data_IF_669722965106
#
_entry.id   IF_669722965106
#
_cell.length_a   1.000
_cell.length_b   1.000
_cell.length_c   1.000
_cell.angle_alpha   90.00
_cell.angle_beta   90.00
_cell.angle_gamma   90.00
#
_symmetry.space_group_name_H-M   'P 1'
#
loop_
_entity.id
_entity.type
_entity.pdbx_description
1 polymer ?
#
# COMPACT_ATOMS: atom_id res chain seq x y z
N UNK A 1 30.62 17.75 -26.74
CA UNK A 1 30.17 17.73 -25.40
C UNK A 1 29.08 16.16 -24.89
N UNK A 2 29.58 15.22 -24.92
CA UNK A 2 29.59 14.02 -24.18
C UNK A 2 27.91 14.02 -23.08
N UNK A 3 27.06 13.63 -23.08
CA UNK A 3 26.25 13.18 -22.45
C UNK A 3 26.72 12.40 -21.29
N UNK A 4 27.07 13.35 -19.84
CA UNK A 4 27.00 12.05 -19.06
C UNK A 4 25.75 11.64 -18.45
N UNK A 5 25.36 10.22 -19.00
CA UNK A 5 24.71 9.51 -18.71
C UNK A 5 24.54 9.29 -16.79
N UNK A 6 23.91 9.53 -15.84
CA UNK A 6 24.10 9.49 -14.32
C UNK A 6 24.09 8.00 -14.23
N UNK A 7 24.72 7.79 -12.94
CA UNK A 7 25.77 6.52 -12.72
C UNK A 7 24.69 5.33 -12.27
N UNK A 8 24.95 4.18 -13.25
CA UNK A 8 24.19 3.08 -12.66
C UNK A 8 23.18 3.09 -11.50
N UNK A 9 21.94 2.94 -11.32
CA UNK A 9 21.52 2.81 -9.98
C UNK A 9 21.72 1.69 -9.41
N UNK A 10 22.33 1.55 -8.27
CA UNK A 10 22.23 0.50 -7.32
C UNK A 10 21.67 -0.87 -7.77
N UNK A 11 22.41 -1.89 -7.69
CA UNK A 11 21.13 -3.08 -7.91
C UNK A 11 19.50 -3.01 -7.06
N UNK A 12 20.26 -3.05 -5.68
CA UNK A 12 19.44 -2.94 -4.13
C UNK A 12 18.47 -1.91 -4.49
N UNK A 13 18.21 -0.70 -4.93
CA UNK A 13 17.44 0.57 -5.33
C UNK A 13 16.54 0.01 -6.05
N UNK A 14 17.47 -0.77 -7.65
CA UNK A 14 15.67 -1.54 -7.96
C UNK A 14 15.37 -2.72 -7.97
N UNK A 15 16.00 -3.20 -6.84
CA UNK A 15 14.92 -4.50 -6.54
C UNK A 15 13.86 -3.71 -5.02
N UNK A 16 14.96 -2.47 -4.30
CA UNK A 16 13.82 -2.02 -3.06
C UNK A 16 12.55 -1.46 -4.00
N UNK A 17 12.78 -0.81 -5.42
CA UNK A 17 11.98 -0.55 -6.51
C UNK A 17 10.95 -1.26 -6.40
N UNK A 18 11.10 -2.67 -7.12
CA UNK A 18 11.07 -3.91 -7.06
C UNK A 18 9.49 -4.45 -5.95
N UNK A 19 10.18 -4.42 -5.14
CA UNK A 19 9.30 -4.79 -4.10
C UNK A 19 7.82 -3.74 -3.64
N UNK A 20 8.40 -2.30 -3.48
CA UNK A 20 7.20 -1.38 -3.13
C UNK A 20 6.41 -1.38 -4.28
N UNK A 21 7.12 -1.61 -5.69
CA UNK A 21 5.65 -1.61 -6.58
C UNK A 21 4.81 -3.11 -6.78
N UNK A 22 5.58 -4.04 -6.79
CA UNK A 22 4.85 -5.78 -7.12
C UNK A 22 3.97 -5.81 -5.80
N UNK A 23 4.46 -5.51 -4.47
CA UNK A 23 3.60 -5.98 -3.18
C UNK A 23 2.87 -4.81 -2.81
N UNK A 24 3.24 -3.78 -2.69
CA UNK A 24 2.70 -2.38 -2.15
C UNK A 24 1.53 -1.68 -3.17
N UNK A 25 2.30 -1.32 -4.26
CA UNK A 25 1.37 -0.94 -5.34
C UNK A 25 0.27 -1.65 -6.48
N UNK A 26 0.97 -2.79 -6.58
CA UNK A 26 0.28 -4.15 -6.85
C UNK A 26 -1.07 -4.22 -5.99
N UNK A 27 -0.94 -3.96 -4.76
CA UNK A 27 -1.92 -4.15 -3.72
C UNK A 27 -1.83 -5.76 -2.88
N UNK A 28 -0.80 -6.63 -3.09
CA UNK A 28 -0.66 -7.93 -3.00
C UNK A 28 -0.64 -7.77 -0.82
N UNK A 29 -0.13 -6.99 -0.45
CA UNK A 29 0.19 -6.57 1.13
C UNK A 29 -1.51 -6.39 1.47
N UNK A 30 -2.76 -6.63 0.50
CA UNK A 30 -4.27 -6.52 1.13
C UNK A 30 -4.71 -7.95 1.16
N UNK A 31 -3.99 -8.86 0.48
CA UNK A 31 -4.55 -10.26 0.20
C UNK A 31 -3.53 -11.39 0.89
N UNK A 32 -2.39 -11.05 1.50
CA UNK A 32 -1.34 -11.64 2.43
C UNK A 32 -1.31 -11.47 3.88
N UNK A 33 -1.03 -12.41 4.34
CA UNK A 33 -1.11 -12.51 6.24
C UNK A 33 0.21 -11.04 6.23
N UNK A 34 0.26 -10.39 7.34
CA UNK A 34 1.48 -9.70 8.01
C UNK A 34 2.61 -9.97 7.54
N UNK A 35 2.90 -10.94 7.90
CA UNK A 35 4.04 -11.79 7.85
C UNK A 35 4.50 -11.87 6.43
N UNK A 36 4.12 -11.79 5.56
CA UNK A 36 4.70 -11.81 3.86
C UNK A 36 5.50 -10.62 3.64
N UNK A 37 5.50 -9.61 4.43
CA UNK A 37 6.45 -8.15 4.41
C UNK A 37 8.00 -8.94 4.80
N UNK A 38 7.58 -10.16 5.48
CA UNK A 38 9.66 -10.18 5.88
C UNK A 38 10.25 -10.86 4.72
N UNK A 39 8.86 -12.25 4.36
CA UNK A 39 9.36 -12.92 2.97
C UNK A 39 9.93 -11.81 1.78
N UNK A 40 9.21 -10.99 1.25
CA UNK A 40 9.32 -10.04 0.26
C UNK A 40 10.63 -9.09 0.39
N UNK A 41 10.39 -8.55 1.78
CA UNK A 41 11.86 -7.42 1.78
C UNK A 41 13.10 -8.28 1.94
N UNK A 42 13.05 -9.79 3.05
CA UNK A 42 14.41 -10.28 2.49
C UNK A 42 14.40 -10.86 0.99
N UNK A 43 13.56 -10.78 0.12
CA UNK A 43 14.20 -11.18 -1.06
C UNK A 43 14.27 -9.74 -1.87
N UNK A 44 13.50 -8.63 -1.66
CA UNK A 44 14.13 -7.39 -2.18
C UNK A 44 15.68 -7.27 -1.94
N UNK A 45 16.59 -8.04 -0.66
CA UNK A 45 17.51 -7.40 -1.22
C UNK A 45 18.32 -8.42 -2.07
N UNK A 46 17.79 -9.67 -1.99
CA UNK A 46 18.81 -10.66 -2.65
C UNK A 46 17.88 -11.94 -3.10
N UNK A 47 18.47 -12.39 -4.36
CA UNK A 47 17.54 -14.18 -4.34
C UNK A 47 18.27 -15.14 -3.26
N UNK A 48 17.25 -16.04 -2.61
CA UNK A 48 17.70 -16.19 -1.46
C UNK A 48 17.73 -18.04 -1.56
N UNK A 49 18.18 -18.76 -0.97
CA UNK A 49 17.42 -20.12 -0.83
C UNK A 49 16.25 -20.29 -0.04
N UNK A 50 15.96 -21.18 0.19
CA UNK A 50 14.73 -21.84 1.17
C UNK A 50 15.40 -21.88 2.78
N UNK A 51 16.76 -22.06 2.75
CA UNK A 51 17.33 -22.59 3.88
C UNK A 51 17.87 -20.96 4.74
N UNK A 52 18.16 -20.41 3.35
CA UNK A 52 18.74 -18.78 3.91
C UNK A 52 17.54 -18.21 4.46
N UNK A 53 16.37 -18.14 3.80
CA UNK A 53 15.01 -17.63 4.41
C UNK A 53 14.68 -18.33 5.68
N UNK A 54 15.07 -19.69 6.04
CA UNK A 54 14.86 -20.14 7.10
C UNK A 54 15.48 -19.83 8.53
N UNK A 55 17.00 -19.10 8.49
CA UNK A 55 18.05 -18.71 8.71
C UNK A 55 17.56 -17.25 9.54
N UNK A 56 17.39 -16.91 8.59
CA UNK A 56 17.32 -15.23 8.35
C UNK A 56 15.63 -15.30 9.34
N UNK A 57 14.61 -15.61 9.12
CA UNK A 57 13.61 -16.04 9.90
C UNK A 57 13.69 -15.95 11.60
N UNK A 58 14.95 -17.23 11.91
CA UNK A 58 15.35 -17.93 13.02
C UNK A 58 15.74 -16.37 13.73
N UNK A 59 16.46 -15.55 13.33
CA UNK A 59 17.49 -14.76 13.93
C UNK A 59 16.38 -13.66 13.98
N UNK A 60 15.25 -13.67 14.05
CA UNK A 60 14.09 -13.01 14.61
C UNK A 60 13.48 -13.40 16.07
N UNK A 61 13.17 -13.13 17.10
CA UNK A 61 12.81 -13.33 18.37
C UNK A 61 11.45 -13.84 18.41
N UNK A 62 10.55 -13.61 17.68
CA UNK A 62 8.97 -13.94 17.45
C UNK A 62 8.93 -15.42 16.35
N UNK A 63 9.99 -15.79 15.85
CA UNK A 63 10.00 -16.50 14.91
C UNK A 63 11.40 -17.84 14.88
N UNK A 64 11.72 -18.22 16.46
CA UNK A 64 12.46 -19.28 16.57
C UNK A 64 12.10 -20.82 15.73
N UNK A 65 11.58 -21.08 15.25
CA UNK A 65 11.14 -22.03 14.37
C UNK A 65 10.91 -21.18 12.44
N UNK A 66 11.64 -20.84 12.29
CA UNK A 66 11.99 -19.93 10.54
C UNK A 66 11.07 -20.08 10.14
N UNK A 67 11.07 -21.28 8.82
CA UNK A 67 10.02 -21.74 7.47
C UNK A 67 8.96 -21.97 8.52
N UNK A 68 8.83 -22.69 9.63
CA UNK A 68 8.04 -23.91 10.08
C UNK A 68 6.88 -22.92 11.08
N UNK A 69 7.17 -21.56 11.11
CA UNK A 69 6.65 -20.69 12.18
C UNK A 69 4.84 -20.16 11.20
N UNK A 70 4.22 -20.39 12.94
CA UNK A 70 2.92 -19.54 11.67
C UNK A 70 3.43 -18.14 10.79
N UNK A 71 2.13 -18.14 9.84
CA UNK A 71 2.18 -17.11 9.42
C UNK A 71 1.29 -16.38 9.77
N UNK A 72 0.67 -16.39 10.77
CA UNK A 72 -0.45 -15.43 11.41
C UNK A 72 0.09 -15.06 12.66
N UNK A 73 0.10 -13.57 13.08
CA UNK A 73 1.16 -13.45 14.28
C UNK A 73 -0.42 -13.32 15.12
N UNK A 74 0.19 -13.71 16.23
CA UNK A 74 -0.54 -13.36 17.46
C UNK A 74 -1.33 -12.04 17.79
N UNK A 75 -2.77 -11.77 18.32
CA UNK A 75 -3.42 -10.87 18.44
C UNK A 75 -3.09 -10.34 19.79
N UNK A 76 -2.83 -9.08 19.90
CA UNK A 76 -2.30 -8.88 21.52
C UNK A 76 -4.14 -7.84 21.77
N UNK A 77 -4.10 -8.51 22.88
CA UNK A 77 -5.48 -7.83 23.15
C UNK A 77 -5.26 -6.90 24.08
N UNK A 78 -5.93 -5.79 23.19
CA UNK A 78 -6.56 -4.30 24.17
C UNK A 78 -7.00 -4.40 25.51
N UNK A 79 -6.47 -3.46 26.46
CA UNK A 79 -7.30 -2.93 27.34
C UNK A 79 -8.26 -2.25 27.43
N UNK A 80 -8.64 -1.91 28.39
CA UNK A 80 -10.05 -0.99 28.71
C UNK A 80 -9.67 0.52 28.62
N UNK A 81 -8.33 0.18 29.69
CA UNK A 81 -7.39 1.52 29.56
C UNK A 81 -6.45 1.97 28.23
N UNK A 82 -5.89 1.32 27.71
CA UNK A 82 -5.29 1.37 26.17
C UNK A 82 -6.59 2.14 25.36
N UNK A 83 -7.42 1.63 25.18
CA UNK A 83 -8.26 1.78 24.19
C UNK A 83 -8.88 3.85 25.02
N UNK A 84 -9.38 3.66 26.16
CA UNK A 84 -9.40 4.69 26.61
C UNK A 84 -8.35 6.14 26.61
N UNK A 85 -7.57 5.60 26.43
CA UNK A 85 -6.56 6.92 26.31
C UNK A 85 -6.11 6.96 24.58
N UNK A 86 -6.17 5.84 23.87
CA UNK A 86 -6.57 5.81 22.43
C UNK A 86 -7.90 6.75 21.98
N UNK A 87 -9.44 6.24 22.81
CA UNK A 87 -10.21 7.45 22.29
C UNK A 87 -10.18 8.97 22.37
N UNK A 88 -9.45 9.40 23.69
CA UNK A 88 -9.16 10.73 24.08
C UNK A 88 -8.38 11.35 23.16
N UNK A 89 -7.10 10.23 22.79
CA UNK A 89 -6.10 11.02 22.05
C UNK A 89 -6.81 11.61 20.42
N UNK A 90 -7.95 10.34 20.10
CA UNK A 90 -9.06 10.43 18.83
C UNK A 90 -9.83 11.11 18.79
N UNK A 91 -10.10 11.94 20.17
CA UNK A 91 -11.57 12.69 20.32
C UNK A 91 -12.85 11.71 19.99
N UNK A 92 -12.64 10.43 20.36
CA UNK A 92 -14.05 9.54 19.89
C UNK A 92 -14.43 9.41 21.61
N UNK A 93 -15.28 8.35 20.89
CA UNK A 93 -16.21 7.28 22.71
C UNK A 93 -15.35 5.90 22.36
N UNK A 94 -14.84 6.06 23.76
CA UNK A 94 -14.20 4.83 23.98
C UNK A 94 -14.70 3.88 23.58
N UNK A 95 -14.44 2.76 23.41
CA UNK A 95 -15.33 1.44 23.11
C UNK A 95 -14.58 0.49 24.31
N UNK A 96 -15.47 -0.74 24.34
CA UNK A 96 -14.67 -1.64 25.38
C UNK A 96 -13.89 -2.55 24.82
N UNK A 97 -12.79 -2.75 25.72
CA UNK A 97 -11.59 -3.87 24.70
C UNK A 97 -12.10 -5.32 25.02
N UNK A 98 -13.35 -5.35 24.85
CA UNK A 98 -14.45 -6.57 24.71
C UNK A 98 -15.07 -6.92 23.43
N UNK A 99 -15.33 -5.70 23.02
CA UNK A 99 -16.01 -5.20 21.70
C UNK A 99 -14.74 -5.12 20.68
N UNK A 100 -13.70 -4.66 20.73
CA UNK A 100 -12.05 -4.28 19.62
C UNK A 100 -11.74 -5.38 19.81
N UNK A 101 -11.64 -6.28 20.95
CA UNK A 101 -10.87 -7.98 20.69
C UNK A 101 -12.05 -8.51 19.90
N UNK A 102 -13.11 -8.37 20.08
CA UNK A 102 -13.82 -9.37 19.25
C UNK A 102 -14.00 -9.14 18.13
N UNK A 103 -13.91 -7.86 17.45
CA UNK A 103 -13.75 -7.36 16.27
C UNK A 103 -12.85 -7.72 15.50
N UNK A 104 -11.63 -7.21 16.55
CA UNK A 104 -10.42 -8.26 15.81
C UNK A 104 -10.18 -9.54 15.68
N UNK A 105 -10.69 -10.36 16.65
CA UNK A 105 -10.77 -12.19 16.18
C UNK A 105 -11.46 -12.39 15.22
N UNK A 106 -12.98 -11.73 15.02
CA UNK A 106 -13.69 -11.73 13.41
C UNK A 106 -12.83 -10.99 12.40
N UNK A 107 -12.12 -9.81 12.37
CA UNK A 107 -11.62 -9.53 11.04
C UNK A 107 -10.30 -10.69 10.83
N UNK A 108 -9.62 -11.11 11.82
CA UNK A 108 -8.43 -12.69 11.70
C UNK A 108 -9.18 -13.35 11.22
N UNK A 109 -10.67 -14.34 11.59
CA UNK A 109 -10.84 -15.25 10.94
C UNK A 109 -11.34 -14.84 9.78
N UNK A 110 -11.90 -13.82 9.12
CA UNK A 110 -12.18 -13.70 8.10
C UNK A 110 -11.15 -13.71 6.91
N UNK A 111 -10.06 -12.86 7.61
CA UNK A 111 -8.69 -13.06 6.51
C UNK A 111 -7.88 -14.44 6.44
N UNK A 112 -7.78 -15.44 7.67
CA UNK A 112 -7.75 -16.86 7.13
C UNK A 112 -8.74 -17.41 6.27
N UNK A 113 -10.05 -17.40 6.42
CA UNK A 113 -11.20 -17.63 5.48
C UNK A 113 -10.99 -17.63 4.13
N UNK A 114 -10.44 -16.20 3.88
CA UNK A 114 -10.19 -15.69 2.89
C UNK A 114 -9.15 -16.29 2.05
N UNK A 115 -8.35 -15.87 2.82
CA UNK A 115 -6.60 -16.96 2.72
C UNK A 115 -6.62 -18.60 1.75
N UNK A 116 -7.22 -19.20 2.96
CA UNK A 116 -7.58 -20.40 2.90
C UNK A 116 -8.57 -20.55 1.59
N UNK A 117 -9.13 -20.08 1.10
CA UNK A 117 -10.25 -20.09 0.12
C UNK A 117 -9.55 -19.69 -1.43
N UNK A 118 -8.37 -18.58 -1.35
CA UNK A 118 -7.51 -18.85 -2.32
C UNK A 118 -6.55 -19.68 -2.63
N UNK A 119 -5.98 -20.12 -1.38
CA UNK A 119 -5.19 -21.67 -1.11
C UNK A 119 -5.59 -23.03 -2.01
N UNK A 120 -7.04 -22.91 -1.59
CA UNK A 120 -7.72 -24.14 -2.20
C UNK A 120 -7.95 -23.75 -3.78
N UNK A 121 -8.50 -22.71 -4.40
CA UNK A 121 -8.37 -22.38 -5.23
C UNK A 121 -7.24 -22.69 -6.49
N UNK A 122 -6.08 -22.28 -6.00
CA UNK A 122 -4.78 -22.93 -6.72
C UNK A 122 -4.54 -23.99 -6.12
N UNK A 123 -5.14 -24.90 -5.72
CA UNK A 123 -5.00 -26.72 -5.22
C UNK A 123 -3.95 -26.99 -4.29
N UNK A 124 -3.32 -25.89 -3.75
CA UNK A 124 -2.67 -25.59 -2.28
C UNK A 124 -3.29 -26.03 -0.85
N UNK A 125 -2.38 -26.42 0.13
CA UNK A 125 -3.16 -26.65 1.35
C UNK A 125 -3.24 -25.42 2.02
N UNK A 126 -3.95 -25.29 3.04
CA UNK A 126 -4.18 -24.32 4.16
C UNK A 126 -2.91 -23.57 4.34
N UNK A 127 -2.95 -22.21 4.18
CA UNK A 127 -1.39 -21.05 4.61
C UNK A 127 -1.19 -21.01 6.32
N UNK A 128 -0.66 -21.70 6.56
CA UNK A 128 -0.31 -21.87 8.24
C UNK A 128 0.68 -21.17 8.25
N UNK A 129 1.85 -21.92 7.61
CA UNK A 129 3.37 -21.59 8.05
C UNK A 129 3.83 -20.31 7.46
N UNK A 130 4.97 -20.40 7.24
CA UNK A 130 6.02 -19.17 6.10
C UNK A 130 6.31 -20.26 5.19
N UNK A 131 6.46 -21.28 5.26
CA UNK A 131 6.94 -21.99 4.26
C UNK A 131 5.27 -22.70 2.96
N UNK A 132 4.51 -22.72 4.09
CA UNK A 132 3.37 -22.47 3.19
C UNK A 132 2.65 -21.03 2.66
N UNK A 133 3.32 -19.94 3.31
CA UNK A 133 2.82 -18.73 2.52
C UNK A 133 4.25 -18.01 1.34
N UNK A 134 5.21 -18.99 1.57
CA UNK A 134 6.17 -18.75 -0.07
C UNK A 134 5.76 -20.03 -1.23
N UNK A 135 5.09 -21.08 -0.62
CA UNK A 135 4.40 -21.83 -1.82
C UNK A 135 3.47 -21.24 -2.56
N UNK A 136 2.69 -20.46 -2.05
CA UNK A 136 1.55 -19.72 -2.05
C UNK A 136 1.94 -18.42 -2.76
N UNK A 137 3.19 -17.88 -2.58
CA UNK A 137 3.34 -16.22 -3.19
C UNK A 137 4.06 -17.27 -4.74
N UNK A 138 4.89 -18.18 -4.50
CA UNK A 138 5.30 -18.95 -5.94
C UNK A 138 4.03 -19.15 -6.74
N UNK A 139 2.94 -19.60 -6.04
CA UNK A 139 1.89 -20.28 -6.90
C UNK A 139 1.49 -18.95 -7.29
N UNK A 140 0.85 -18.01 -6.85
CA UNK A 140 0.25 -16.60 -7.47
C UNK A 140 1.72 -16.02 -8.32
N UNK A 141 2.91 -16.74 -8.34
CA UNK A 141 3.57 -15.64 -9.06
C UNK A 141 3.96 -14.32 -9.02
N UNK A 142 4.15 -14.02 -7.40
CA UNK A 142 5.17 -13.03 -6.95
C UNK A 142 6.67 -13.11 -6.75
N UNK A 143 6.65 -14.51 -6.22
CA UNK A 143 8.07 -15.15 -5.91
C UNK A 143 8.24 -15.81 -7.62
N UNK A 144 9.24 -15.90 -7.55
CA UNK A 144 9.92 -16.67 -8.90
C UNK A 144 11.17 -17.99 -8.23
N UNK A 145 10.47 -19.16 -8.53
CA UNK A 145 11.45 -19.96 -8.02
C UNK A 145 12.47 -20.73 -9.12
N UNK A 146 13.88 -20.64 -8.86
CA UNK A 146 14.36 -20.68 -10.06
C UNK A 146 15.29 -21.97 -9.85
N UNK A 147 15.61 -23.16 -10.61
CA UNK A 147 16.59 -24.34 -10.06
C UNK A 147 18.28 -23.51 -10.77
N UNK A 148 19.13 -23.48 -9.80
CA UNK A 148 20.47 -22.98 -9.98
C UNK A 148 21.05 -24.11 -9.29
N UNK A 149 21.49 -25.14 -10.29
CA UNK A 149 22.53 -26.18 -10.10
C UNK A 149 21.66 -27.56 -9.41
N UNK A 150 20.70 -27.48 -9.05
CA UNK A 150 20.33 -28.61 -7.54
C UNK A 150 19.61 -27.75 -6.70
N UNK A 151 20.00 -26.42 -6.36
CA UNK A 151 19.44 -25.63 -5.40
C UNK A 151 18.37 -24.82 -5.79
N UNK A 152 17.12 -24.72 -5.21
CA UNK A 152 16.27 -23.79 -5.99
C UNK A 152 16.50 -22.25 -4.65
N UNK A 153 16.54 -21.13 -5.66
CA UNK A 153 16.59 -19.68 -5.31
C UNK A 153 15.42 -19.27 -5.60
N UNK A 154 14.81 -18.55 -4.63
CA UNK A 154 13.33 -17.81 -4.70
C UNK A 154 14.14 -15.90 -5.08
N UNK A 155 13.38 -15.35 -5.84
CA UNK A 155 13.14 -13.81 -6.25
C UNK A 155 11.59 -13.59 -5.93
N UNK A 156 11.91 -12.17 -5.71
CA UNK A 156 10.82 -11.22 -6.53
C UNK A 156 10.49 -11.45 -7.61
N UNK A 157 8.81 -11.53 -8.38
CA UNK A 157 9.12 -11.21 -9.84
C UNK A 157 8.37 -10.02 -9.79
N UNK A 158 9.54 -8.78 -10.99
CA UNK A 158 9.31 -7.75 -11.47
C UNK A 158 7.89 -7.69 -11.87
N UNK A 159 7.54 -9.03 -12.79
CA UNK A 159 6.30 -8.70 -13.52
C UNK A 159 5.28 -9.36 -12.74
N UNK A 160 5.12 -9.41 -11.21
CA UNK A 160 4.04 -9.93 -10.68
C UNK A 160 2.89 -9.79 -11.56
N UNK A 161 2.15 -10.57 -11.45
CA UNK A 161 0.47 -10.10 -11.90
C UNK A 161 -0.03 -9.16 -11.10
N UNK A 162 -1.43 -8.82 -11.07
CA UNK A 162 -2.44 -8.37 -10.38
C UNK A 162 -2.99 -9.38 -9.27
N UNK A 163 -3.47 -9.00 -8.20
CA UNK A 163 -4.29 -9.86 -7.51
C UNK A 163 -5.63 -10.60 -8.57
N UNK A 164 -6.25 -10.01 -8.70
CA UNK A 164 -7.31 -10.08 -10.01
C UNK A 164 -7.22 -10.72 -10.96
N UNK A 165 -5.89 -11.23 -11.39
CA UNK A 165 -5.47 -11.81 -12.57
C UNK A 165 -5.30 -13.01 -12.00
N UNK A 166 -4.96 -13.88 -10.89
CA UNK A 166 -4.51 -15.20 -10.44
C UNK A 166 -5.57 -15.46 -9.06
N UNK A 167 -6.29 -14.83 -8.35
CA UNK A 167 -6.96 -14.85 -7.68
C UNK A 167 -8.57 -14.94 -7.94
N UNK A 168 -9.97 -15.93 -7.13
CA UNK A 168 -10.80 -15.92 -7.79
C UNK A 168 -11.83 -14.85 -7.05
N UNK A 169 -11.22 -13.37 -7.76
CA UNK A 169 -11.84 -12.49 -6.48
C UNK A 169 -13.73 -12.27 -7.09
N UNK A 170 -14.42 -11.44 -6.70
CA UNK A 170 -15.46 -11.30 -6.67
C UNK A 170 -15.55 -9.64 -7.76
N UNK A 171 -16.09 -9.07 -8.45
CA UNK A 171 -16.38 -8.11 -8.96
C UNK A 171 -15.96 -6.82 -8.19
N UNK A 172 -16.95 -6.65 -7.72
CA UNK A 172 -16.68 -5.68 -6.59
C UNK A 172 -15.45 -5.41 -5.62
N UNK A 173 -15.04 -6.91 -5.15
CA UNK A 173 -13.40 -6.50 -5.00
C UNK A 173 -12.48 -6.21 -6.15
N UNK A 174 -12.47 -6.85 -7.07
CA UNK A 174 -11.59 -5.59 -8.32
C UNK A 174 -11.63 -4.62 -8.58
N UNK A 175 -13.35 -4.20 -8.68
CA UNK A 175 -13.79 -2.79 -9.15
C UNK A 175 -12.65 -1.59 -7.96
N UNK A 176 -13.18 -2.44 -6.55
CA UNK A 176 -12.35 -1.91 -5.28
C UNK A 176 -10.84 -1.90 -5.62
N UNK A 177 -10.12 -2.75 -5.58
CA UNK A 177 -8.90 -2.87 -5.73
C UNK A 177 -8.53 -2.07 -7.17
N UNK A 178 -9.07 -1.90 -8.09
CA UNK A 178 -8.76 -1.02 -9.26
C UNK A 178 -8.65 0.40 -8.82
N UNK A 179 -10.18 0.58 -8.29
CA UNK A 179 -10.19 2.21 -7.21
C UNK A 179 -8.70 2.40 -6.22
N UNK A 180 -8.41 1.76 -5.42
CA UNK A 180 -7.23 2.06 -4.57
C UNK A 180 -6.24 2.19 -5.61
N UNK A 181 -5.65 1.34 -6.18
CA UNK A 181 -4.63 1.35 -7.56
C UNK A 181 -4.50 2.80 -8.23
N UNK A 182 -6.01 3.14 -8.78
CA UNK A 182 -5.93 4.07 -9.61
C UNK A 182 -5.22 5.33 -8.53
N UNK A 183 -6.14 5.95 -7.30
CA UNK A 183 -5.90 6.38 -6.48
C UNK A 183 -3.87 6.53 -6.26
N UNK A 184 -3.79 5.81 -5.94
CA UNK A 184 -2.20 5.42 -5.53
C UNK A 184 -1.13 5.95 -6.53
N UNK A 185 -1.24 5.73 -8.22
CA UNK A 185 -0.85 6.25 -9.14
C UNK A 185 -0.80 7.18 -8.97
N UNK A 186 -1.96 8.28 -8.56
CA UNK A 186 -1.89 9.44 -9.21
C UNK A 186 -2.23 10.49 -8.18
N UNK A 187 -1.48 10.03 -6.84
CA UNK A 187 -1.44 10.14 -5.65
C UNK A 187 -0.29 11.19 -5.26
N UNK A 188 1.01 10.94 -6.02
CA UNK A 188 1.90 12.10 -6.03
C UNK A 188 1.34 13.32 -7.04
N UNK A 189 0.72 13.27 -7.96
CA UNK A 189 0.23 14.05 -9.28
C UNK A 189 -0.99 14.90 -8.20
N UNK A 190 -1.79 14.81 -7.28
CA UNK A 190 -2.24 14.98 -6.24
C UNK A 190 -1.86 16.00 -5.12
N UNK A 191 -0.63 15.31 -4.49
CA UNK A 191 0.14 15.82 -4.18
C UNK A 191 0.80 17.43 -4.46
N UNK A 192 1.24 17.46 -5.98
CA UNK A 192 2.16 18.51 -6.38
C UNK A 192 0.92 19.21 -6.73
N UNK A 193 -0.26 18.90 -7.01
CA UNK A 193 -1.56 20.11 -7.09
C UNK A 193 -1.46 20.76 -5.37
N UNK A 194 -2.17 19.95 -4.60
CA UNK A 194 -1.90 20.69 -3.31
C UNK A 194 -0.75 21.52 -2.73
N UNK A 195 0.51 21.25 -2.95
CA UNK A 195 1.77 22.13 -3.42
C UNK A 195 1.13 23.70 -4.06
N UNK A 196 0.36 23.71 -5.37
CA UNK A 196 0.48 25.00 -5.60
C UNK A 196 -0.27 25.36 -4.62
N UNK A 197 -1.04 25.08 -3.63
CA UNK A 197 -1.91 25.90 -2.48
C UNK A 197 -1.38 26.51 -1.47
N UNK A 198 -0.12 26.09 -1.05
CA UNK A 198 1.44 26.75 -0.40
C UNK A 198 0.76 26.29 0.95
N UNK A 199 0.03 24.99 1.17
CA UNK A 199 -0.51 24.51 2.91
C UNK A 199 -0.22 24.95 3.84
N UNK A 200 1.46 25.63 3.81
CA UNK A 200 1.93 26.31 5.41
C UNK A 200 2.26 27.04 5.35
N UNK A 201 2.04 28.13 4.37
CA UNK A 201 2.05 29.38 4.23
C UNK A 201 0.94 30.06 4.62
N UNK A 202 1.25 31.34 5.59
CA UNK A 202 -0.48 32.40 6.34
C UNK A 202 -0.99 32.97 4.79
N UNK A 203 -0.17 32.72 4.19
CA UNK A 203 -1.82 33.51 2.91
C UNK A 203 -1.94 32.54 1.86
N UNK A 204 -2.40 30.72 2.16
CA UNK A 204 -2.51 30.02 1.64
C UNK A 204 -3.79 30.19 1.08
N UNK A 205 -3.63 30.10 -0.10
CA UNK A 205 -5.10 30.37 -1.10
C UNK A 205 -5.76 29.37 -0.66
N UNK A 206 -7.63 29.83 -1.05
CA UNK A 206 -8.95 28.72 -0.73
C UNK A 206 -8.80 27.95 -1.77
N UNK A 207 -8.64 28.86 -3.24
CA UNK A 207 -9.18 28.90 -5.27
C UNK A 207 -7.62 28.92 -5.91
N UNK A 208 -7.83 27.88 -6.96
CA UNK A 208 -6.79 27.84 -7.86
C UNK A 208 -7.81 27.77 -8.93
N UNK A 209 -7.54 29.24 -9.85
CA UNK A 209 -8.33 29.30 -11.10
C UNK A 209 -7.10 29.33 -12.11
N UNK A 210 -7.67 27.61 -13.12
CA UNK A 210 -6.29 26.88 -14.06
C UNK A 210 -7.32 26.52 -15.05
N UNK A 211 -6.86 25.45 -15.70
CA UNK A 211 -6.96 24.53 -16.90
C UNK A 211 -6.20 23.53 -16.63
N UNK A 212 -6.59 22.36 -17.00
CA UNK A 212 -5.79 21.30 -16.98
C UNK A 212 -4.86 20.94 -17.53
N UNK A 213 -4.48 22.17 -18.94
CA UNK A 213 -3.38 22.44 -19.47
C UNK A 213 -2.41 23.24 -19.36
N UNK A 214 -2.78 23.98 -18.43
CA UNK A 214 -2.35 25.03 -17.64
C UNK A 214 -1.31 24.49 -16.29
N UNK A 215 -2.42 23.10 -15.83
CA UNK A 215 -1.77 22.00 -14.56
C UNK A 215 -0.70 21.38 -14.86
N UNK A 216 -1.07 20.62 -16.10
CA UNK A 216 -0.07 19.74 -17.02
C UNK A 216 1.56 20.36 -16.99
N UNK A 217 1.62 21.82 -17.53
CA UNK A 217 2.25 22.26 -17.95
C UNK A 217 3.43 22.82 -16.75
N UNK A 218 2.44 22.75 -15.66
CA UNK A 218 3.07 23.70 -14.56
C UNK A 218 3.83 22.52 -13.73
N UNK A 219 3.00 20.94 -13.87
CA UNK A 219 3.63 19.91 -13.10
C UNK A 219 4.47 19.17 -13.98
N UNK A 220 4.52 19.35 -15.00
CA UNK A 220 5.50 18.35 -16.42
C UNK A 220 4.92 17.11 -16.36
N UNK A 221 3.66 17.18 -16.51
CA UNK A 221 3.03 15.83 -16.98
C UNK A 221 2.10 15.99 -17.95
N UNK A 222 1.64 14.88 -18.33
CA UNK A 222 -0.01 15.27 -19.37
C UNK A 222 -0.84 15.51 -18.77
N UNK A 223 -1.74 15.89 -19.80
CA UNK A 223 -3.12 16.36 -19.29
C UNK A 223 -4.09 15.08 -18.84
N UNK A 224 -3.98 14.07 -19.26
CA UNK A 224 -4.57 12.92 -18.48
C UNK A 224 -4.23 12.85 -16.82
N UNK A 225 -2.75 12.64 -16.99
CA UNK A 225 -2.07 12.66 -15.72
C UNK A 225 -2.97 13.58 -14.64
N UNK A 226 -2.40 15.03 -14.90
CA UNK A 226 -2.94 16.37 -14.31
C UNK A 226 -4.59 16.19 -14.22
N UNK A 227 -5.65 15.16 -14.88
CA UNK A 227 -7.07 15.06 -14.83
C UNK A 227 -7.30 14.44 -13.68
N UNK A 228 -6.33 13.14 -13.85
CA UNK A 228 -6.76 12.26 -12.55
C UNK A 228 -6.21 12.42 -11.50
N UNK A 229 -5.21 13.11 -11.47
CA UNK A 229 -4.58 13.58 -10.17
C UNK A 229 -5.61 15.25 -9.26
N UNK A 230 -6.19 15.73 -10.80
CA UNK A 230 -7.17 16.20 -9.74
C UNK A 230 -8.54 15.57 -9.67
N UNK A 231 -8.92 14.81 -10.02
CA UNK A 231 -9.91 13.46 -9.83
C UNK A 231 -9.47 12.78 -8.30
N UNK A 232 -8.70 12.56 -7.97
CA UNK A 232 -8.19 12.11 -6.74
C UNK A 232 -7.79 12.97 -5.13
N UNK A 233 -7.78 14.63 -5.56
CA UNK A 233 -8.26 15.06 -4.90
C UNK A 233 -9.97 15.41 -4.58
N UNK A 234 -10.90 15.28 -5.10
CA UNK A 234 -12.30 15.29 -5.20
C UNK A 234 -12.73 13.97 -4.09
N UNK A 235 -12.02 12.91 -4.27
CA UNK A 235 -12.15 11.60 -4.19
C UNK A 235 -12.18 11.84 -2.74
N UNK A 236 -11.16 12.31 -1.77
CA UNK A 236 -10.77 12.69 -0.45
C UNK A 236 -12.18 13.30 0.30
N UNK A 237 -12.55 14.91 -0.74
CA UNK A 237 -14.00 15.54 -0.55
C UNK A 237 -13.68 16.60 0.46
N UNK A 238 -12.07 17.21 0.57
CA UNK A 238 -11.92 18.26 0.89
C UNK A 238 -11.04 19.18 0.15
N UNK A 239 -11.18 19.13 -1.44
CA UNK A 239 -11.37 19.57 -2.36
C UNK A 239 -12.66 19.51 -3.47
N UNK A 240 -12.91 20.46 -4.21
CA UNK A 240 -14.17 21.26 -5.14
C UNK A 240 -13.51 21.38 -6.37
N UNK A 241 -14.48 21.06 -7.33
CA UNK A 241 -13.96 21.93 -8.54
C UNK A 241 -15.27 22.74 -9.02
N UNK A 242 -15.28 23.72 -9.80
CA UNK A 242 -16.21 24.52 -10.12
C UNK A 242 -17.03 23.70 -11.75
N UNK A 243 -16.15 22.78 -12.24
CA UNK A 243 -16.39 21.85 -13.17
C UNK A 243 -16.41 20.39 -13.06
N UNK A 244 -16.72 19.68 -13.65
CA UNK A 244 -16.34 18.16 -13.43
C UNK A 244 -14.83 17.71 -14.26
N UNK A 245 -13.44 17.30 -13.54
CA UNK A 245 -12.82 17.34 -13.98
C UNK A 245 -12.67 16.41 -15.48
N UNK A 246 -13.13 15.32 -14.73
CA UNK A 246 -13.53 14.19 -15.77
C UNK A 246 -14.06 14.71 -17.12
N UNK A 247 -14.77 15.74 -17.25
CA UNK A 247 -15.93 16.17 -18.94
C UNK A 247 -15.23 17.25 -19.15
N UNK A 248 -14.14 18.00 -18.50
CA UNK A 248 -14.23 19.17 -18.67
C UNK A 248 -12.88 19.33 -19.93
N UNK A 249 -13.79 20.38 -21.21
CA UNK A 249 -12.18 20.33 -22.34
C UNK A 249 -11.15 20.66 -21.52
N UNK A 250 -9.87 19.98 -22.07
CA UNK A 250 -8.45 20.35 -21.40
C UNK A 250 -8.06 22.21 -21.53
N UNK A 251 -8.73 22.94 -22.52
CA UNK A 251 -8.30 24.58 -22.25
C UNK A 251 -8.77 25.08 -21.81
N UNK A 252 -10.46 24.79 -20.93
CA UNK A 252 -11.41 25.29 -20.10
C UNK A 252 -11.24 25.65 -18.77
N UNK A 253 -11.48 26.70 -18.68
CA UNK A 253 -11.07 27.64 -17.11
C UNK A 253 -12.04 26.76 -16.56
N UNK A 254 -11.69 26.13 -15.50
CA UNK A 254 -12.00 25.85 -14.27
C UNK A 254 -11.49 26.29 -12.85
N UNK A 255 -11.90 26.41 -11.28
CA UNK A 255 -11.96 26.40 -10.26
C UNK A 255 -11.30 25.29 -9.31
N UNK A 256 -10.21 25.20 -8.69
CA UNK A 256 -9.91 24.17 -7.48
C UNK A 256 -10.31 24.62 -6.68
N UNK A 257 -10.82 24.72 -5.30
CA UNK A 257 -11.31 25.07 -3.83
C UNK A 257 -10.93 24.04 -2.92
N UNK A 258 -10.13 24.07 -2.10
CA UNK A 258 -9.69 23.66 -1.01
C UNK A 258 -10.65 24.35 0.81
N UNK A 259 -11.23 23.07 1.13
CA UNK A 259 -11.80 23.56 2.74
C UNK A 259 -10.34 22.98 3.62
N UNK A 260 -10.25 24.16 3.61
CA UNK A 260 -8.54 23.92 4.77
C UNK A 260 -9.16 23.55 6.77
N UNK A 261 -10.67 23.69 6.69
CA UNK A 261 -10.85 23.14 7.61
C UNK A 261 -11.11 21.59 7.60
N UNK A 262 -11.59 20.99 7.01
CA UNK A 262 -11.73 19.26 6.28
C UNK A 262 -10.00 19.14 6.05
N UNK A 263 -9.37 19.49 5.56
CA UNK A 263 -7.97 19.53 5.09
C UNK A 263 -7.13 18.93 6.49
N UNK A 264 -7.19 19.94 7.18
CA UNK A 264 -6.40 19.71 8.53
C UNK A 264 -7.16 18.88 9.13
N UNK A 265 -8.40 18.36 9.00
CA UNK A 265 -8.83 17.37 10.33
C UNK A 265 -8.23 15.98 9.69
N UNK A 266 -8.58 15.65 8.07
CA UNK A 266 -8.19 14.36 7.50
C UNK A 266 -6.87 13.93 7.67
N UNK A 267 -5.46 15.36 7.74
CA UNK A 267 -4.25 14.97 8.12
C UNK A 267 -3.43 15.18 8.77
N UNK A 268 -4.82 15.63 9.97
CA UNK A 268 -4.39 15.55 11.20
C UNK A 268 -4.04 13.88 11.78
N UNK A 269 -5.16 13.46 11.03
CA UNK A 269 -5.04 12.04 11.55
C UNK A 269 -4.21 10.47 10.47
N UNK A 270 -3.25 11.24 9.40
CA UNK A 270 -2.04 11.13 9.18
C UNK A 270 -1.09 11.26 9.57
N UNK A 271 -0.90 12.69 10.45
CA UNK A 271 0.40 12.51 10.82
C UNK A 271 1.14 11.84 12.49
N UNK A 272 -0.35 12.03 13.10
CA UNK A 272 -0.09 11.39 14.11
C UNK A 272 0.30 9.61 14.29
N UNK A 273 0.08 9.15 13.00
CA UNK A 273 0.11 7.52 12.99
C UNK A 273 2.08 7.75 12.82
N UNK A 274 2.69 8.11 12.73
CA UNK A 274 4.35 8.35 11.76
C UNK A 274 5.17 8.92 13.37
N UNK A 275 4.17 9.94 13.93
CA UNK A 275 5.75 10.72 15.27
C UNK A 275 5.03 9.75 16.53
N UNK A 276 5.55 8.49 16.75
CA UNK A 276 6.04 8.04 17.64
C UNK A 276 7.36 6.84 17.60
N UNK A 277 8.16 7.44 17.48
CA UNK A 277 9.51 6.89 17.51
C UNK A 277 11.03 7.83 17.38
N UNK A 278 10.69 8.98 18.17
CA UNK A 278 11.71 9.53 18.26
C UNK A 278 12.07 10.34 19.68
N UNK A 279 12.54 9.29 20.63
CA UNK A 279 12.75 9.76 21.66
C UNK A 279 13.62 8.67 22.65
#
# INVERSE_FOLDING_TARGET
MALHFPDEVPPEHIRTAMFARAFMGGGWNRFLPGRAVLITSFLAHQPMTRDDLHDLLREREQMPEGMADSVWEPLDPYTDEELADLAKDWGREPETAAQANAEDQQRRAEDIADMASYATALGLAPVETMDDLLAFMVAVRLVVAEDDGGQVRYDLNADAPLPEEVLPLTAERIAREGKIRWLQMYEPTAQDIIRQFRPDDADRPVALTTSLQKLSRRLGVDVETARAGVGVLMFEGDFTTSRDPETVPEHAVFEIRVDWQRFAKQRFGLRMGTDEDSD
#
